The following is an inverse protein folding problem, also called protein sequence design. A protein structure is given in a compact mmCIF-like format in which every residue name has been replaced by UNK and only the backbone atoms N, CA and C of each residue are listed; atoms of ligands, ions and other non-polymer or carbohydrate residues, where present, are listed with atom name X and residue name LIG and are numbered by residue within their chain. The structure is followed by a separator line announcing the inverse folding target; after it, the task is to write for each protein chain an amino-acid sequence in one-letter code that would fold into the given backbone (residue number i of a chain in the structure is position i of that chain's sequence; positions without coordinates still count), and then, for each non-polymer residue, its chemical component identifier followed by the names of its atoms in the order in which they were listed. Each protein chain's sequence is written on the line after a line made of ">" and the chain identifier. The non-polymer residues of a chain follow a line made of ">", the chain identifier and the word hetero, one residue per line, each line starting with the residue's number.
data_IF_506771689352
#
_entry.id   IF_506771689352
#
_cell.length_a   1.000
_cell.length_b   1.000
_cell.length_c   1.000
_cell.angle_alpha   90.00
_cell.angle_beta   90.00
_cell.angle_gamma   90.00
#
_symmetry.space_group_name_H-M   'P 1'
#
loop_
_entity.id
_entity.type
_entity.pdbx_description
1 polymer ?
#
# COMPACT_ATOMS: atom_id res chain seq x y z
N UNK A 1 -14.65 -17.03 10.73
CA UNK A 1 -13.53 -17.00 11.06
C UNK A 1 -14.09 -16.39 12.60
N UNK A 2 -13.34 -17.43 13.22
CA UNK A 2 -13.87 -17.47 14.80
C UNK A 2 -12.91 -16.21 16.00
N UNK A 3 -14.07 -15.78 16.36
CA UNK A 3 -13.64 -14.89 17.69
C UNK A 3 -12.93 -15.50 18.36
N UNK A 4 -11.54 -15.94 19.31
CA UNK A 4 -11.05 -15.92 19.68
C UNK A 4 -11.66 -15.25 21.37
N UNK A 5 -11.95 -15.76 22.46
CA UNK A 5 -12.03 -14.85 23.72
C UNK A 5 -10.87 -14.55 24.12
N UNK A 6 -10.62 -13.31 25.17
CA UNK A 6 -9.52 -12.98 25.56
C UNK A 6 -8.83 -13.94 26.39
N UNK A 7 -9.90 -14.78 26.95
CA UNK A 7 -9.19 -15.46 28.03
C UNK A 7 -8.21 -16.87 27.32
N UNK A 8 -9.01 -16.71 26.04
CA UNK A 8 -7.64 -17.67 25.22
C UNK A 8 -6.75 -17.57 24.87
N UNK A 9 -7.11 -15.98 24.31
CA UNK A 9 -5.92 -15.28 23.42
C UNK A 9 -4.35 -14.95 24.92
N UNK A 10 -4.75 -14.90 26.14
CA UNK A 10 -3.95 -14.38 27.34
C UNK A 10 -3.29 -16.40 27.60
N UNK A 11 -4.55 -17.33 27.35
CA UNK A 11 -4.14 -18.88 27.68
C UNK A 11 -2.64 -19.02 26.55
N UNK A 12 -2.87 -19.00 25.31
CA UNK A 12 -2.10 -19.05 24.18
C UNK A 12 -0.83 -18.41 24.49
N UNK A 13 -1.11 -17.21 24.69
CA UNK A 13 0.34 -16.19 24.93
C UNK A 13 1.38 -16.72 26.13
N UNK A 14 0.53 -17.58 27.06
CA UNK A 14 1.57 -17.85 27.86
C UNK A 14 1.65 -19.52 28.15
N UNK A 15 1.21 -20.20 27.02
CA UNK A 15 2.06 -21.46 26.71
C UNK A 15 2.70 -21.43 25.99
N UNK A 16 3.11 -20.24 25.07
CA UNK A 16 3.70 -20.01 24.21
C UNK A 16 5.09 -19.13 24.71
N UNK A 17 5.20 -18.74 25.49
CA UNK A 17 5.82 -17.69 26.78
C UNK A 17 5.99 -16.24 25.81
N UNK A 18 5.13 -16.19 25.49
CA UNK A 18 4.86 -14.57 24.35
C UNK A 18 4.48 -13.31 25.30
N UNK A 19 5.11 -12.39 25.71
CA UNK A 19 5.13 -11.60 26.46
C UNK A 19 4.80 -9.99 25.45
N UNK A 20 3.61 -9.62 25.92
CA UNK A 20 2.71 -8.47 25.06
C UNK A 20 2.29 -7.67 26.43
N UNK A 21 3.20 -6.75 26.71
CA UNK A 21 2.77 -6.14 28.29
C UNK A 21 1.96 -5.12 28.17
N UNK A 22 1.06 -4.73 26.94
CA UNK A 22 1.17 -3.50 26.67
C UNK A 22 0.95 -2.02 27.29
N UNK A 23 -0.06 -1.22 27.59
CA UNK A 23 -1.30 -1.07 27.39
C UNK A 23 -1.71 -0.44 25.92
N UNK A 24 -0.68 -0.50 24.98
CA UNK A 24 -1.22 0.52 23.55
C UNK A 24 0.00 -0.88 22.67
N UNK A 25 -0.98 -1.02 22.01
CA UNK A 25 -0.45 -2.10 20.72
C UNK A 25 -0.85 -1.51 19.26
N UNK A 26 -0.24 -1.42 18.51
CA UNK A 26 0.17 -1.09 16.78
C UNK A 26 0.41 -1.57 15.97
N UNK A 27 -0.26 -2.68 15.03
CA UNK A 27 0.75 -2.98 13.95
C UNK A 27 1.36 -2.22 12.82
N UNK A 28 2.26 -2.32 12.21
CA UNK A 28 2.93 -1.88 10.79
C UNK A 28 2.85 -2.90 10.19
N UNK A 29 2.77 -2.46 8.29
CA UNK A 29 3.37 -3.55 7.81
C UNK A 29 3.58 -3.32 6.81
N UNK A 30 5.21 -3.79 6.33
CA UNK A 30 5.80 -3.66 5.36
C UNK A 30 5.54 -4.48 4.48
N UNK A 31 5.92 -3.42 2.78
CA UNK A 31 5.31 -3.61 1.89
C UNK A 31 7.35 -3.25 1.18
N UNK A 32 7.62 -4.27 0.72
CA UNK A 32 8.77 -3.92 -0.57
C UNK A 32 8.06 -3.92 -1.76
N UNK A 33 8.49 -2.88 -2.66
CA UNK A 33 8.34 -3.11 -4.12
C UNK A 33 8.86 -3.91 -4.75
N UNK A 34 8.10 -4.49 -6.06
CA UNK A 34 8.48 -5.69 -6.93
C UNK A 34 9.20 -5.06 -8.09
N UNK A 35 8.70 -3.69 -8.02
CA UNK A 35 8.99 -2.88 -9.23
C UNK A 35 10.48 -1.88 -9.28
N UNK A 36 10.76 -2.43 -8.14
CA UNK A 36 12.09 -1.61 -7.75
C UNK A 36 13.10 -2.77 -7.07
N UNK A 37 13.17 -3.63 -8.04
CA UNK A 37 14.44 -4.87 -7.22
C UNK A 37 16.00 -4.11 -7.49
N UNK A 38 16.72 -4.34 -6.73
CA UNK A 38 18.18 -4.41 -7.47
C UNK A 38 18.64 -5.52 -8.61
N UNK A 39 19.55 -5.46 -9.54
CA UNK A 39 19.98 -5.81 -10.51
C UNK A 39 20.12 -7.41 -10.18
N UNK A 40 19.40 -8.40 -10.01
CA UNK A 40 19.56 -10.38 -10.16
C UNK A 40 19.32 -10.70 -8.85
N UNK A 41 18.37 -9.95 -7.83
CA UNK A 41 18.25 -10.34 -6.50
C UNK A 41 16.48 -10.86 -6.94
N UNK A 42 16.23 -11.93 -6.78
CA UNK A 42 14.99 -12.32 -6.42
C UNK A 42 14.07 -11.52 -5.61
N UNK A 43 12.87 -11.07 -5.82
CA UNK A 43 11.84 -10.48 -5.03
C UNK A 43 12.14 -10.91 -3.88
N UNK A 44 11.69 -12.35 -3.37
CA UNK A 44 11.44 -13.15 -2.07
C UNK A 44 12.83 -13.08 -1.05
N UNK A 45 13.95 -12.94 -2.00
CA UNK A 45 14.89 -12.66 -0.74
C UNK A 45 15.52 -11.02 -0.48
N UNK A 46 14.83 -10.29 -1.25
CA UNK A 46 14.83 -8.94 -0.74
C UNK A 46 13.83 -8.85 0.27
N UNK A 47 13.06 -9.60 0.55
CA UNK A 47 11.89 -9.07 1.11
C UNK A 47 12.63 -9.40 2.59
N UNK A 48 12.79 -11.13 2.36
CA UNK A 48 13.58 -11.17 3.66
C UNK A 48 14.59 -10.81 4.12
N UNK A 49 15.47 -10.09 3.33
CA UNK A 49 16.61 -9.23 3.66
C UNK A 49 15.87 -8.18 4.63
N UNK A 50 15.15 -7.39 3.95
CA UNK A 50 14.61 -6.15 4.76
C UNK A 50 14.06 -6.69 5.71
N UNK A 51 12.47 -7.51 6.01
CA UNK A 51 12.30 -8.09 6.97
C UNK A 51 13.97 -8.48 8.14
N UNK A 52 14.83 -8.87 7.86
CA UNK A 52 16.05 -9.03 9.07
C UNK A 52 16.20 -7.74 9.27
N UNK A 53 16.58 -6.91 8.26
CA UNK A 53 17.08 -5.23 8.71
C UNK A 53 15.94 -4.72 10.15
N UNK A 54 14.76 -4.63 9.31
CA UNK A 54 13.69 -3.92 10.09
C UNK A 54 13.65 -4.90 11.33
N UNK A 55 14.03 -5.98 11.79
CA UNK A 55 13.87 -6.85 12.92
C UNK A 55 14.70 -6.31 13.71
N UNK A 56 16.45 -6.59 13.18
CA UNK A 56 17.25 -6.24 14.07
C UNK A 56 17.60 -4.34 14.62
N UNK A 57 17.13 -3.54 13.42
CA UNK A 57 16.79 -2.14 14.40
C UNK A 57 15.94 -2.19 15.45
N UNK A 58 14.73 -2.57 14.80
CA UNK A 58 13.68 -1.88 15.89
C UNK A 58 13.28 -2.55 17.12
N UNK A 59 13.75 -3.94 17.17
CA UNK A 59 14.02 -4.90 18.38
C UNK A 59 15.06 -3.90 19.12
N UNK A 60 15.90 -3.00 18.97
CA UNK A 60 17.08 -2.21 19.65
C UNK A 60 16.37 -0.97 20.54
N UNK A 61 14.98 -0.64 19.93
CA UNK A 61 14.44 0.30 20.51
C UNK A 61 13.00 0.52 20.62
N UNK A 62 12.33 -0.45 20.15
CA UNK A 62 10.86 -1.31 20.25
C UNK A 62 10.76 -2.45 21.06
N UNK A 63 9.69 -2.38 22.12
CA UNK A 63 9.46 -3.76 21.91
C UNK A 63 8.54 -4.33 21.01
N UNK A 64 8.53 -5.15 20.21
CA UNK A 64 8.53 -5.60 19.12
C UNK A 64 8.21 -6.87 18.50
N UNK A 65 7.38 -7.75 17.29
CA UNK A 65 7.22 -8.80 16.99
C UNK A 65 7.42 -9.21 15.67
N UNK A 66 7.88 -9.17 14.92
CA UNK A 66 7.60 -10.15 13.55
C UNK A 66 6.92 -11.14 12.68
N UNK A 67 6.33 -10.86 12.34
CA UNK A 67 6.02 -12.11 11.68
C UNK A 67 5.52 -11.96 10.05
N UNK A 68 5.41 -12.91 9.24
CA UNK A 68 4.80 -13.06 7.80
C UNK A 68 3.15 -13.42 8.01
N UNK A 69 2.53 -12.76 7.46
CA UNK A 69 0.98 -12.70 7.08
C UNK A 69 0.12 -12.73 6.00
N UNK A 70 -0.46 -13.10 5.57
CA UNK A 70 -0.85 -12.94 4.26
C UNK A 70 0.11 -12.52 3.22
N UNK A 71 1.27 -13.28 3.19
CA UNK A 71 2.01 -12.23 2.28
C UNK A 71 2.76 -11.22 2.73
N UNK A 72 2.11 -10.74 3.73
CA UNK A 72 2.60 -9.33 4.53
C UNK A 72 3.66 -9.85 5.39
N UNK A 73 5.22 -9.00 5.69
CA UNK A 73 5.47 -8.87 6.46
C UNK A 73 4.93 -7.67 7.73
N UNK A 74 4.41 -8.60 9.02
CA UNK A 74 3.98 -7.66 9.99
C UNK A 74 4.97 -7.58 10.79
N UNK A 75 5.17 -5.76 11.62
CA UNK A 75 5.61 -5.61 13.02
C UNK A 75 4.53 -5.65 13.73
N UNK A 76 3.96 -6.10 14.87
CA UNK A 76 3.60 -5.61 16.22
C UNK A 76 4.27 -5.20 16.92
N UNK A 77 4.01 -3.89 17.32
CA UNK A 77 4.65 -3.17 18.62
C UNK A 77 4.22 -2.76 19.72
N UNK A 78 4.78 -3.10 20.80
CA UNK A 78 4.29 -2.30 22.13
C UNK A 78 4.22 -1.22 21.89
N UNK A 79 3.87 0.22 22.42
CA UNK A 79 3.67 1.27 22.92
C UNK A 79 3.83 1.75 24.19
N UNK A 80 4.41 2.15 24.83
CA UNK A 80 4.63 2.38 26.56
C UNK A 80 3.67 3.63 26.85
N UNK A 81 3.71 4.27 25.32
CA UNK A 81 2.67 5.26 25.19
C UNK A 81 1.69 5.77 24.20
N UNK A 82 0.41 6.58 24.08
CA UNK A 82 -0.44 6.49 23.42
C UNK A 82 0.51 7.16 22.56
N UNK A 83 0.76 8.33 22.74
CA UNK A 83 2.10 9.39 21.64
C UNK A 83 3.16 8.17 21.24
N UNK A 84 3.22 7.73 21.72
CA UNK A 84 4.55 6.60 21.04
C UNK A 84 4.57 6.39 19.42
N UNK A 85 3.51 6.40 19.23
CA UNK A 85 2.84 6.44 17.59
C UNK A 85 3.72 7.39 16.87
N UNK A 86 4.01 8.44 16.67
CA UNK A 86 4.14 9.24 16.33
C UNK A 86 5.88 9.18 15.88
N UNK A 87 6.65 8.85 17.54
CA UNK A 87 8.16 8.12 17.05
C UNK A 87 8.65 7.06 16.68
N UNK A 88 7.17 6.30 16.68
CA UNK A 88 6.96 4.96 15.66
C UNK A 88 7.42 5.15 14.00
N UNK A 89 6.36 6.27 13.73
CA UNK A 89 6.25 6.72 12.44
C UNK A 89 7.37 7.20 12.15
N UNK A 90 7.87 7.84 12.88
CA UNK A 90 9.31 8.52 12.37
C UNK A 90 10.41 7.40 12.18
N UNK A 91 10.40 6.89 13.18
CA UNK A 91 11.31 5.81 12.86
C UNK A 91 11.08 4.71 11.25
N UNK A 92 9.86 4.70 11.22
CA UNK A 92 9.56 3.39 10.03
C UNK A 92 9.92 4.44 9.22
N UNK A 93 9.48 5.68 8.96
CA UNK A 93 9.87 6.91 7.18
C UNK A 93 11.73 6.79 7.15
N UNK A 94 12.34 6.84 9.07
CA UNK A 94 13.70 6.71 8.43
C UNK A 94 14.34 5.39 7.82
N UNK A 95 13.68 4.42 8.40
CA UNK A 95 13.84 2.75 8.02
C UNK A 95 13.81 3.10 6.50
N UNK A 96 12.44 3.41 6.12
CA UNK A 96 12.05 3.59 4.33
C UNK A 96 13.32 4.07 3.85
N UNK A 97 13.57 5.49 3.97
CA UNK A 97 14.63 6.02 3.61
C UNK A 97 16.08 5.59 4.10
N UNK A 98 16.51 4.81 4.46
CA UNK A 98 17.48 3.97 4.61
C UNK A 98 17.61 2.46 3.59
N UNK A 99 16.56 2.00 3.96
CA UNK A 99 17.10 0.60 2.47
C UNK A 99 16.74 0.98 1.43
N UNK A 100 16.22 1.77 0.69
CA UNK A 100 16.33 3.22 -0.28
C UNK A 100 17.76 3.21 -0.58
N UNK A 101 18.42 3.80 0.50
CA UNK A 101 19.79 4.17 0.15
C UNK A 101 21.15 3.36 0.22
N UNK A 102 20.48 2.23 0.84
CA UNK A 102 21.57 1.29 1.19
C UNK A 102 21.12 0.09 0.81
N UNK A 103 20.34 -0.08 0.09
CA UNK A 103 19.87 -1.81 -0.20
C UNK A 103 18.93 -1.29 -1.79
N UNK A 104 19.24 -0.13 -2.16
CA UNK A 104 18.08 0.12 -3.46
C UNK A 104 16.69 -0.55 -3.57
N UNK A 105 16.16 -0.68 -2.44
CA UNK A 105 14.92 -1.12 -1.65
C UNK A 105 14.07 -0.11 -1.49
N UNK A 106 12.86 -0.71 -2.53
CA UNK A 106 11.95 0.43 -2.51
C UNK A 106 10.64 -0.10 -1.25
N UNK A 107 10.61 0.70 0.15
CA UNK A 107 10.17 -0.25 1.57
C UNK A 107 8.90 0.81 1.34
N UNK A 108 7.46 0.27 1.76
CA UNK A 108 6.87 1.16 2.23
C UNK A 108 6.53 0.59 3.66
N UNK A 109 5.79 1.44 4.71
CA UNK A 109 5.64 1.16 5.75
C UNK A 109 4.12 1.76 5.94
N UNK A 110 3.05 1.03 6.48
CA UNK A 110 1.60 1.05 6.85
C UNK A 110 1.93 0.96 8.47
N UNK A 111 1.27 1.87 8.37
CA UNK A 111 1.06 2.26 10.18
C UNK A 111 -0.53 2.19 10.63
N UNK A 112 -0.84 1.39 11.63
CA UNK A 112 -2.37 1.06 11.22
C UNK A 112 -3.09 1.60 13.00
N UNK A 113 -4.62 1.81 13.26
CA UNK A 113 -4.91 2.21 14.74
C UNK A 113 -3.88 2.07 15.65
N UNK A 114 -3.68 2.65 16.80
CA UNK A 114 -3.45 2.28 18.12
C UNK A 114 -4.62 1.57 18.91
N UNK A 115 -4.50 0.24 19.36
CA UNK A 115 -5.70 -0.34 20.41
C UNK A 115 -4.76 -0.70 21.82
N UNK A 116 -5.85 -0.57 22.79
CA UNK A 116 -5.28 -0.82 23.68
C UNK A 116 -5.91 -2.56 24.26
N UNK A 117 -6.45 -3.10 23.45
CA UNK A 117 -7.18 -4.87 23.38
C UNK A 117 -6.20 -5.23 22.81
N UNK A 118 -5.71 -6.58 23.44
CA UNK A 118 -5.58 -7.73 22.43
C UNK A 118 -6.13 -8.57 21.01
N UNK A 119 -7.86 -8.16 21.15
CA UNK A 119 -8.74 -8.59 20.49
C UNK A 119 -8.47 -7.31 19.20
N UNK A 120 -8.57 -6.65 19.49
CA UNK A 120 -8.47 -5.13 18.60
C UNK A 120 -6.95 -5.05 17.80
N UNK A 121 -6.57 -6.06 17.90
CA UNK A 121 -5.13 -6.32 17.25
C UNK A 121 -5.05 -6.35 15.54
N UNK A 122 -5.99 -7.09 15.24
CA UNK A 122 -6.82 -7.48 14.24
C UNK A 122 -6.80 -6.28 13.07
N UNK A 123 -7.98 -5.09 13.78
CA UNK A 123 -8.61 -3.76 13.40
C UNK A 123 -7.16 -2.95 13.03
N UNK A 124 -5.70 -3.17 13.67
CA UNK A 124 -4.62 -2.65 13.83
C UNK A 124 -3.93 -2.95 12.64
N UNK A 125 -3.98 -4.02 12.28
CA UNK A 125 -3.45 -4.87 11.47
C UNK A 125 -4.33 -4.44 9.70
N UNK A 126 -5.24 -4.36 9.76
CA UNK A 126 -6.13 -4.56 8.97
C UNK A 126 -6.43 -2.76 8.60
N UNK A 127 -5.95 -1.74 9.45
CA UNK A 127 -5.67 -0.71 9.07
C UNK A 127 -4.52 -0.31 8.31
N UNK A 128 -3.45 -0.95 9.24
CA UNK A 128 -1.91 -0.44 8.31
C UNK A 128 -2.40 -1.37 7.04
N UNK A 129 -2.61 -2.22 7.01
CA UNK A 129 -2.33 -2.92 5.61
C UNK A 129 -3.67 -1.64 4.63
N UNK A 130 -4.44 -1.38 4.69
CA UNK A 130 -4.96 -0.19 4.26
C UNK A 130 -4.46 1.10 3.73
N UNK A 131 -3.22 1.26 5.06
CA UNK A 131 -2.38 2.92 5.21
C UNK A 131 -1.40 2.31 3.79
N UNK A 132 -0.90 1.08 3.92
CA UNK A 132 0.12 0.10 2.50
C UNK A 132 -0.35 0.99 1.33
N UNK A 133 -2.10 0.36 0.82
CA UNK A 133 -2.72 0.85 -0.28
C UNK A 133 -2.41 2.23 -0.65
N UNK A 134 -1.88 2.86 0.12
CA UNK A 134 -2.01 4.38 0.15
C UNK A 134 -1.01 5.34 -0.34
N UNK A 135 0.36 3.94 -0.59
CA UNK A 135 0.70 4.20 -1.15
C UNK A 135 0.60 4.87 -3.05
N UNK A 136 -0.61 4.29 -3.64
CA UNK A 136 -0.92 4.42 -5.06
C UNK A 136 -1.08 5.73 -4.86
N UNK A 137 -1.64 6.83 -3.69
CA UNK A 137 -1.81 8.01 -3.62
C UNK A 137 -0.54 9.05 -3.41
N UNK A 138 0.39 8.68 -2.48
CA UNK A 138 0.86 9.80 -1.65
C UNK A 138 2.52 9.27 -2.35
N UNK A 139 2.93 7.85 -2.99
CA UNK A 139 4.06 7.42 -3.53
C UNK A 139 4.59 6.36 -2.61
N UNK A 140 5.39 5.33 -3.14
CA UNK A 140 5.92 4.31 -2.31
C UNK A 140 7.47 5.21 -1.53
N UNK A 141 8.18 3.95 -0.47
CA UNK A 141 9.43 4.63 -0.22
C UNK A 141 9.29 5.41 1.61
N UNK A 142 8.15 5.24 1.66
CA UNK A 142 7.74 5.98 2.96
C UNK A 142 7.21 5.13 4.21
N UNK A 143 6.91 5.74 5.25
CA UNK A 143 6.07 5.61 6.55
C UNK A 143 4.41 6.25 6.04
N UNK A 144 3.18 5.52 6.04
CA UNK A 144 2.28 5.47 5.90
C UNK A 144 1.40 5.58 7.30
N UNK A 145 0.78 6.76 8.18
CA UNK A 145 0.34 6.43 9.49
C UNK A 145 -1.41 6.34 8.81
N UNK A 146 -1.98 5.72 8.98
CA UNK A 146 -3.97 5.58 8.84
C UNK A 146 -4.33 7.16 9.40
N UNK A 147 -4.05 7.11 10.57
CA UNK A 147 -4.21 8.58 11.21
C UNK A 147 -4.35 9.26 10.83
N UNK A 148 -3.20 9.88 10.01
CA UNK A 148 -3.08 11.13 9.08
C UNK A 148 -3.52 11.58 7.88
N UNK A 149 -4.36 10.11 7.41
CA UNK A 149 -4.83 10.12 5.82
C UNK A 149 -6.10 9.73 6.44
N UNK A 150 -6.45 9.47 7.10
CA UNK A 150 -8.13 9.16 7.48
C UNK A 150 -8.94 9.91 7.48
N UNK A 151 -10.03 10.17 6.48
CA UNK A 151 -11.31 11.22 6.58
C UNK A 151 -11.91 11.38 7.93
N UNK A 152 -11.20 12.97 8.40
CA UNK A 152 -11.79 13.16 9.38
C UNK A 152 -13.51 13.48 9.30
N UNK A 153 -14.45 12.34 9.35
CA UNK A 153 -15.92 12.53 10.05
C UNK A 153 -16.84 13.67 8.43
N UNK A 154 -15.94 13.87 7.32
CA UNK A 154 -16.74 13.94 6.29
C UNK A 154 -17.37 12.94 5.24
N UNK A 155 -19.09 12.48 5.08
CA UNK A 155 -19.41 11.73 4.68
C UNK A 155 -19.21 12.19 2.77
N UNK A 156 -18.58 10.81 2.43
CA UNK A 156 -18.05 10.05 1.18
C UNK A 156 -19.09 10.42 -0.06
N UNK A 157 -19.66 11.53 0.04
CA UNK A 157 -20.29 11.71 -1.58
C UNK A 157 -18.96 10.89 -2.33
N UNK A 158 -20.10 9.54 -2.44
CA UNK A 158 -18.91 9.17 -3.68
C UNK A 158 -20.01 9.34 -5.22
N UNK A 159 -19.11 10.91 -5.17
CA UNK A 159 -19.23 10.86 -7.00
C UNK A 159 -17.72 11.04 -7.52
N UNK A 160 -17.42 9.58 -8.52
CA UNK A 160 -16.53 9.69 -9.20
C UNK A 160 -16.63 11.39 -9.97
N UNK A 161 -15.33 11.77 -9.72
CA UNK A 161 -14.59 13.02 -10.24
C UNK A 161 -14.50 12.68 -11.87
N UNK A 162 -15.16 13.00 -12.86
CA UNK A 162 -15.11 12.54 -14.15
C UNK A 162 -13.87 13.05 -14.78
N UNK A 163 -13.15 11.75 -14.34
CA UNK A 163 -11.32 11.60 -15.84
C UNK A 163 -11.86 11.89 -17.21
N UNK A 164 -11.40 13.58 -18.19
CA UNK A 164 -11.86 13.55 -18.85
C UNK A 164 -10.36 12.71 -19.71
N UNK A 165 -10.92 11.30 -20.14
CA UNK A 165 -9.78 11.12 -20.98
C UNK A 165 -9.48 11.33 -22.74
N UNK A 166 -10.64 12.60 -23.13
CA UNK A 166 -10.69 12.75 -24.39
C UNK A 166 -9.51 13.79 -24.88
N UNK A 167 -8.54 14.06 -23.77
CA UNK A 167 -6.85 14.60 -24.28
C UNK A 167 -5.86 13.25 -24.84
N UNK A 168 -6.30 12.05 -23.94
CA UNK A 168 -5.35 10.76 -24.19
C UNK A 168 -6.17 10.53 -26.06
N UNK A 169 -7.38 10.29 -26.11
CA UNK A 169 -8.17 9.92 -27.55
C UNK A 169 -7.46 10.98 -28.05
N UNK A 170 -7.22 12.56 -28.17
CA UNK A 170 -7.11 13.18 -28.94
C UNK A 170 -5.63 12.67 -29.36
N UNK A 171 -4.62 12.71 -28.38
CA UNK A 171 -3.49 12.45 -28.60
C UNK A 171 -3.16 10.70 -29.35
N UNK A 172 -3.75 9.88 -28.81
CA UNK A 172 -3.75 8.56 -29.86
C UNK A 172 -4.27 8.42 -30.98
N UNK A 173 -5.09 9.68 -31.77
CA UNK A 173 -5.78 9.77 -32.98
C UNK A 173 -4.61 10.53 -33.86
N UNK A 174 -3.90 11.50 -33.30
CA UNK A 174 -2.78 11.95 -33.91
C UNK A 174 -1.88 11.21 -33.97
N UNK A 175 -1.64 10.11 -33.22
CA UNK A 175 -0.47 9.38 -33.52
C UNK A 175 0.74 9.89 -33.47
N UNK A 176 1.09 11.02 -32.26
CA UNK A 176 2.53 11.18 -32.07
C UNK A 176 2.94 11.03 -30.68
N UNK A 177 3.64 9.64 -30.73
CA UNK A 177 4.09 9.27 -29.53
C UNK A 177 4.24 9.76 -28.40
N UNK A 178 5.22 11.49 -28.37
CA UNK A 178 5.61 12.12 -27.37
C UNK A 178 4.49 12.85 -26.48
N UNK A 179 2.94 13.26 -27.40
CA UNK A 179 2.30 13.75 -27.16
C UNK A 179 1.18 12.81 -26.12
N UNK A 180 1.11 11.10 -26.40
CA UNK A 180 0.54 9.93 -25.55
C UNK A 180 0.90 10.43 -24.73
N UNK A 181 2.35 9.87 -24.51
CA UNK A 181 2.87 9.73 -22.78
C UNK A 181 3.12 11.53 -22.19
N UNK A 182 2.53 12.44 -22.58
CA UNK A 182 2.67 13.48 -22.39
C UNK A 182 0.95 13.56 -21.34
N UNK A 183 0.07 13.38 -22.32
CA UNK A 183 -1.29 13.14 -21.89
C UNK A 183 -1.66 12.07 -21.06
N UNK A 184 -1.17 10.82 -20.92
CA UNK A 184 -1.36 9.88 -19.58
C UNK A 184 -0.76 9.89 -18.61
N UNK A 185 0.33 11.16 -18.63
CA UNK A 185 1.44 11.13 -17.24
C UNK A 185 0.38 12.58 -16.88
N UNK A 186 -0.12 13.08 -17.52
CA UNK A 186 -0.70 14.60 -16.83
C UNK A 186 -2.37 13.50 -16.34
N UNK A 187 -3.17 12.70 -16.93
CA UNK A 187 -4.14 12.04 -16.60
C UNK A 187 -3.79 11.15 -14.74
N UNK A 188 -2.85 10.76 -15.23
CA UNK A 188 -2.32 9.80 -14.03
C UNK A 188 -2.26 10.73 -12.56
N UNK A 189 -1.22 12.04 -12.70
CA UNK A 189 -1.28 12.78 -12.00
C UNK A 189 -2.49 13.11 -11.76
N UNK A 190 -3.48 13.97 -12.43
CA UNK A 190 -4.74 14.22 -11.83
C UNK A 190 -5.88 13.36 -11.29
N UNK A 191 -5.16 12.10 -11.46
CA UNK A 191 -6.24 10.53 -11.26
C UNK A 191 -5.49 10.87 -9.15
N UNK A 192 -4.23 10.57 -8.84
CA UNK A 192 -3.17 11.21 -8.26
C UNK A 192 -3.94 12.60 -6.86
N UNK A 193 -4.02 13.41 -7.82
CA UNK A 193 -4.21 14.39 -6.73
C UNK A 193 -6.02 14.85 -6.35
N UNK A 194 -7.02 14.36 -7.22
CA UNK A 194 -8.50 14.56 -7.11
C UNK A 194 -9.19 13.14 -6.21
N UNK A 195 -8.12 11.90 -6.22
CA UNK A 195 -8.52 10.83 -5.41
C UNK A 195 -8.04 11.14 -3.73
N UNK A 196 -8.92 11.07 -2.99
CA UNK A 196 -9.03 11.27 -1.90
C UNK A 196 -9.16 10.03 -0.68
N UNK A 197 -9.46 8.99 -1.48
CA UNK A 197 -9.59 8.20 -0.70
C UNK A 197 -9.31 6.57 -1.38
N UNK A 198 -8.35 5.64 -1.27
CA UNK A 198 -8.04 4.43 -2.26
C UNK A 198 -8.96 3.07 -2.95
N UNK A 199 -10.27 4.02 -2.16
CA UNK A 199 -11.46 3.18 -3.05
C UNK A 199 -11.96 4.07 -3.90
N UNK A 200 -11.65 5.17 -3.80
CA UNK A 200 -12.17 6.21 -4.72
C UNK A 200 -10.65 6.15 -6.17
N UNK A 201 -9.57 6.37 -5.40
CA UNK A 201 -9.02 5.64 -6.52
C UNK A 201 -8.93 4.40 -7.27
N UNK A 202 -9.16 3.42 -7.16
CA UNK A 202 -9.80 1.88 -7.25
C UNK A 202 -10.40 2.21 -8.60
N UNK A 203 -12.25 3.10 -7.95
CA UNK A 203 -13.17 3.00 -8.78
C UNK A 203 -12.71 3.94 -9.56
N UNK A 204 -11.84 4.79 -10.15
CA UNK A 204 -11.54 5.73 -11.17
C UNK A 204 -10.57 4.88 -11.71
N UNK A 205 -9.62 4.07 -11.91
CA UNK A 205 -8.70 3.34 -12.61
C UNK A 205 -9.50 2.45 -13.25
N UNK A 206 -10.30 1.50 -12.63
CA UNK A 206 -11.57 0.77 -12.91
C UNK A 206 -12.43 1.32 -14.33
N UNK A 207 -12.92 2.51 -13.96
CA UNK A 207 -13.44 3.30 -14.59
C UNK A 207 -13.04 3.65 -16.22
N UNK A 208 -11.28 3.83 -15.98
CA UNK A 208 -10.29 4.03 -16.62
C UNK A 208 -10.33 2.85 -17.56
N UNK A 209 -9.99 1.74 -17.32
CA UNK A 209 -9.74 1.06 -17.85
C UNK A 209 -10.45 0.37 -18.91
N UNK A 210 -12.10 0.44 -18.24
CA UNK A 210 -13.14 0.55 -18.87
C UNK A 210 -13.57 1.38 -20.26
N UNK A 211 -13.02 2.61 -20.22
CA UNK A 211 -13.06 3.02 -21.12
C UNK A 211 -12.37 2.80 -22.14
N UNK A 212 -10.87 2.43 -21.87
CA UNK A 212 -9.66 2.31 -22.96
C UNK A 212 -10.43 0.63 -23.66
N UNK A 213 -10.84 -0.14 -22.75
CA UNK A 213 -11.62 -1.03 -23.05
C UNK A 213 -12.80 -0.79 -24.52
N UNK A 214 -13.25 -0.03 -24.22
CA UNK A 214 -14.31 0.22 -25.06
C UNK A 214 -13.60 1.13 -26.38
N UNK A 215 -12.73 1.86 -26.32
CA UNK A 215 -12.26 2.58 -27.36
C UNK A 215 -12.08 1.90 -27.83
N UNK A 216 -10.28 0.38 -27.67
CA UNK A 216 -10.05 -0.46 -28.58
C UNK A 216 -11.00 -1.02 -29.36
N UNK A 217 -12.25 -1.39 -28.47
CA UNK A 217 -13.54 -2.04 -29.51
C UNK A 217 -14.15 -1.15 -30.49
N UNK A 218 -13.95 0.05 -30.49
CA UNK A 218 -14.37 0.95 -31.50
C UNK A 218 -13.64 1.13 -32.74
N UNK A 219 -12.19 0.79 -32.19
CA UNK A 219 -11.41 1.00 -33.35
C UNK A 219 -10.71 -0.44 -33.89
N UNK A 220 -11.79 -1.13 -33.53
CA UNK A 220 -11.28 -2.84 -33.92
C UNK A 220 -9.73 -3.07 -33.50
N UNK A 221 -9.22 -2.90 -32.55
CA UNK A 221 -7.80 -3.37 -31.40
C UNK A 221 -8.58 -4.17 -30.37
N UNK A 222 -7.87 -5.45 -30.52
CA UNK A 222 -8.33 -6.37 -29.92
C UNK A 222 -7.26 -6.31 -28.58
N UNK A 223 -8.03 -5.70 -27.43
CA UNK A 223 -7.33 -5.14 -25.91
C UNK A 223 -6.54 -6.38 -25.21
N UNK A 224 -7.18 -8.20 -25.45
CA UNK A 224 -6.86 -8.61 -24.62
C UNK A 224 -4.82 -9.35 -25.48
N UNK A 225 -4.76 -8.54 -26.50
CA UNK A 225 -3.53 -9.39 -27.37
C UNK A 225 -2.28 -8.61 -26.65
N UNK A 226 -2.39 -7.27 -25.68
CA UNK A 226 -1.94 -6.20 -25.38
C UNK A 226 -1.71 -6.41 -23.80
N UNK A 227 -2.87 -7.32 -23.11
CA UNK A 227 -2.91 -6.86 -21.68
C UNK A 227 -3.16 -7.92 -21.10
N UNK A 228 -3.63 -9.35 -21.99
CA UNK A 228 -4.32 -10.52 -21.33
C UNK A 228 -5.45 -10.08 -20.54
N UNK A 229 -6.32 -11.60 -20.57
CA UNK A 229 -7.24 -11.43 -19.61
C UNK A 229 -7.89 -10.28 -18.98
N UNK A 230 -9.03 -9.27 -19.41
CA UNK A 230 -9.99 -8.61 -18.58
C UNK A 230 -9.42 -8.50 -16.76
N UNK A 231 -9.86 -9.79 -16.59
CA UNK A 231 -10.03 -10.03 -14.86
C UNK A 231 -8.99 -10.29 -14.77
N UNK A 232 -7.85 -10.75 -14.81
CA UNK A 232 -5.98 -10.23 -14.44
C UNK A 232 -5.90 -8.93 -14.56
N UNK A 233 -6.06 -8.32 -15.48
CA UNK A 233 -5.81 -6.74 -15.77
C UNK A 233 -6.11 -5.39 -14.46
N UNK A 234 -7.27 -6.27 -13.84
CA UNK A 234 -7.66 -4.94 -12.86
C UNK A 234 -7.12 -5.49 -11.63
N UNK A 235 -6.61 -6.87 -11.37
CA UNK A 235 -5.78 -7.01 -9.71
C UNK A 235 -4.28 -6.71 -10.24
N UNK A 236 -4.03 -6.60 -11.56
CA UNK A 236 -2.41 -6.12 -11.99
C UNK A 236 -2.22 -4.57 -11.53
N UNK A 237 -3.15 -4.07 -12.08
CA UNK A 237 -3.20 -2.26 -12.05
C UNK A 237 -3.16 -2.08 -10.91
N UNK A 238 -4.28 -2.53 -9.73
CA UNK A 238 -3.98 -2.01 -8.33
C UNK A 238 -3.03 -2.04 -7.50
N UNK A 239 -1.97 -2.90 -8.60
CA UNK A 239 -0.81 -3.22 -7.76
C UNK A 239 0.22 -2.39 -8.40
N UNK A 240 -0.28 -1.62 -9.62
CA UNK A 240 0.89 -0.80 -10.36
C UNK A 240 1.43 0.44 -9.32
N UNK A 241 2.09 0.88 -8.87
CA UNK A 241 2.54 2.01 -8.95
C UNK A 241 2.86 2.98 -10.49
N UNK A 242 2.70 4.50 -9.73
CA UNK A 242 2.76 5.60 -10.93
C UNK A 242 3.50 5.58 -12.14
N UNK A 243 4.76 4.79 -11.97
CA UNK A 243 5.56 4.71 -13.21
C UNK A 243 5.35 3.66 -13.85
N UNK A 244 4.62 2.46 -13.51
CA UNK A 244 4.22 1.54 -14.39
C UNK A 244 3.05 1.43 -14.91
N UNK A 245 1.62 1.95 -14.08
CA UNK A 245 0.91 2.28 -14.73
C UNK A 245 0.68 3.53 -15.58
N UNK A 246 1.48 4.31 -16.23
CA UNK A 246 1.89 5.14 -16.74
C UNK A 246 2.63 4.87 -18.27
N UNK A 247 3.33 3.55 -17.77
CA UNK A 247 3.72 2.42 -18.65
C UNK A 247 3.26 1.79 -19.15
N UNK A 248 1.99 1.20 -18.58
CA UNK A 248 1.02 0.14 -18.84
C UNK A 248 0.10 0.82 -19.62
#
# INVERSE_FOLDING_TARGET
>A
EGQISSGEIYKYLRNYQISLPGPYYCCAVLHTSENHIPNGMPPLLLSMSVQREARERFSDRWDCRFFAYLGNIVMLVNLGEEDGITKLTDDCDHFCKWTERFYNAVVTIGIGKVCTELQAIRFSYESAREAVSYRMIYGEGRSINIADIAPKGQELSMQPEDINLNDVFKAIHIGVREDIEHAVLSMVKELKKNARTITQYNFTVMEIVSHLYRFCGNNYLNFEDHTGEIRNVYEEILKMDETTLSAW
#
